data_IF_304970907312
#
_entry.id   IF_304970907312
#
_cell.length_a   1.000
_cell.length_b   1.000
_cell.length_c   1.000
_cell.angle_alpha   90.00
_cell.angle_beta   90.00
_cell.angle_gamma   90.00
#
_symmetry.space_group_name_H-M   'P 1'
#
loop_
_entity.id
_entity.type
_entity.pdbx_description
1 polymer ?
#
# COMPACT_ATOMS: atom_id res chain seq x y z
N UNK A 1 7.36 -12.28 7.24
CA UNK A 1 6.18 -12.83 8.23
C UNK A 1 6.58 -14.14 8.76
N UNK A 2 6.00 -14.47 9.84
CA UNK A 2 6.12 -15.74 10.20
C UNK A 2 5.87 -16.66 9.41
N UNK A 3 3.97 -16.20 9.48
CA UNK A 3 3.13 -16.73 8.49
C UNK A 3 3.80 -17.76 6.96
N UNK A 4 4.70 -16.44 6.45
CA UNK A 4 5.07 -16.74 5.26
C UNK A 4 6.16 -17.62 5.20
N UNK A 5 6.85 -17.50 6.44
CA UNK A 5 8.20 -18.04 6.07
C UNK A 5 8.16 -19.71 6.52
N UNK A 6 6.74 -20.03 6.85
CA UNK A 6 5.94 -21.32 7.17
C UNK A 6 5.50 -21.93 5.88
N UNK A 7 4.71 -21.05 4.64
CA UNK A 7 4.39 -21.62 3.80
C UNK A 7 5.10 -21.31 2.73
N UNK A 8 6.36 -20.50 2.84
CA UNK A 8 7.26 -20.03 1.54
C UNK A 8 8.24 -19.61 2.34
N UNK A 9 9.38 -20.55 2.49
CA UNK A 9 10.51 -20.44 3.00
C UNK A 9 11.30 -19.56 2.72
N UNK A 10 11.21 -20.18 1.18
CA UNK A 10 12.62 -19.25 -0.03
C UNK A 10 12.41 -18.09 -0.60
N UNK A 11 10.66 -17.58 -0.24
CA UNK A 11 10.61 -16.12 -0.64
C UNK A 11 9.69 -15.18 0.42
N UNK A 12 10.11 -15.64 1.71
CA UNK A 12 9.13 -15.23 2.77
C UNK A 12 9.11 -13.70 2.71
N UNK A 13 8.71 -13.28 3.51
CA UNK A 13 7.19 -11.83 3.22
C UNK A 13 8.79 -10.81 4.18
N UNK A 14 9.85 -10.34 3.75
CA UNK A 14 10.98 -9.38 4.72
C UNK A 14 10.05 -8.07 4.86
N UNK A 15 9.68 -7.53 3.83
CA UNK A 15 9.31 -6.07 3.90
C UNK A 15 7.22 -5.61 3.22
N UNK A 16 6.39 -6.20 3.73
CA UNK A 16 5.25 -6.46 2.86
C UNK A 16 4.34 -5.33 3.20
N UNK A 17 3.21 -5.08 2.40
CA UNK A 17 2.37 -4.11 2.29
C UNK A 17 1.55 -3.79 3.96
N UNK A 18 1.89 -4.57 4.94
CA UNK A 18 1.04 -4.16 6.19
C UNK A 18 2.08 -2.96 6.84
N UNK A 19 4.00 -3.66 6.62
CA UNK A 19 4.71 -2.66 7.35
C UNK A 19 4.96 -1.75 6.43
N UNK A 20 4.71 -1.61 5.33
CA UNK A 20 4.57 -0.32 4.06
C UNK A 20 3.57 0.33 4.96
N UNK A 21 2.02 -0.24 4.78
CA UNK A 21 1.12 0.88 5.51
C UNK A 21 1.26 1.32 6.94
N UNK A 22 1.70 0.79 7.55
CA UNK A 22 2.29 1.31 8.77
C UNK A 22 3.32 2.92 8.98
N UNK A 23 4.47 2.28 8.48
CA UNK A 23 5.24 3.20 7.87
C UNK A 23 5.02 4.36 7.60
N UNK A 24 4.32 3.95 5.79
CA UNK A 24 3.43 5.36 5.94
C UNK A 24 3.27 6.01 6.15
N UNK A 25 1.55 5.42 7.26
CA UNK A 25 0.67 6.37 7.78
C UNK A 25 1.34 7.62 8.84
N UNK A 26 2.50 6.69 9.60
CA UNK A 26 3.39 7.12 10.68
C UNK A 26 4.18 8.34 9.70
N UNK A 27 4.50 8.50 8.72
CA UNK A 27 5.20 9.31 7.68
C UNK A 27 4.18 10.56 6.86
N UNK A 28 3.39 9.92 6.85
CA UNK A 28 2.33 11.20 6.29
C UNK A 28 1.90 11.90 7.95
N UNK A 29 1.18 10.88 8.62
CA UNK A 29 0.82 12.15 9.85
C UNK A 29 1.48 13.08 10.48
N UNK A 30 3.30 12.73 10.08
CA UNK A 30 4.52 13.68 10.46
C UNK A 30 4.37 14.69 9.55
N UNK A 31 4.32 14.12 8.20
CA UNK A 31 4.41 15.23 7.29
C UNK A 31 2.85 15.89 6.81
N UNK A 32 1.41 16.30 7.92
CA UNK A 32 0.50 16.57 7.58
C UNK A 32 0.56 18.08 7.44
N UNK A 33 1.27 18.39 8.20
CA UNK A 33 1.38 20.05 8.65
C UNK A 33 2.21 20.60 7.88
N UNK A 34 3.11 20.29 6.36
CA UNK A 34 3.43 20.36 5.59
C UNK A 34 2.11 20.73 4.35
N UNK A 35 0.95 20.58 4.47
CA UNK A 35 -0.19 20.96 3.74
C UNK A 35 -0.30 21.00 2.29
N UNK A 36 0.37 21.84 1.46
CA UNK A 36 0.41 22.24 0.13
C UNK A 36 1.94 21.52 -0.34
N UNK A 37 2.56 21.68 0.63
CA UNK A 37 3.90 21.11 0.28
C UNK A 37 4.25 19.58 0.01
N UNK A 38 2.73 18.92 0.26
CA UNK A 38 2.66 17.89 -0.18
C UNK A 38 2.73 17.29 -1.53
N UNK A 39 2.11 18.48 -2.35
CA UNK A 39 2.30 17.82 -3.49
C UNK A 39 3.88 18.12 -4.44
N UNK A 40 4.28 19.03 -4.44
CA UNK A 40 5.63 18.67 -4.69
C UNK A 40 6.87 17.56 -4.08
N UNK A 41 6.54 17.69 -3.09
CA UNK A 41 7.03 16.40 -2.03
C UNK A 41 6.79 15.08 -2.74
N UNK A 42 4.98 15.10 -2.87
CA UNK A 42 4.61 13.72 -3.61
C UNK A 42 5.15 13.38 -4.98
N UNK A 43 5.65 14.72 -5.62
CA UNK A 43 5.60 14.02 -7.25
C UNK A 43 7.39 13.90 -6.87
N UNK A 44 8.30 14.46 -6.22
CA UNK A 44 9.54 14.26 -5.95
C UNK A 44 9.90 12.46 -5.02
N UNK A 45 8.88 12.26 -4.36
CA UNK A 45 8.82 10.64 -3.60
C UNK A 45 8.37 9.77 -5.01
N UNK A 46 7.50 10.36 -5.89
CA UNK A 46 7.36 9.32 -6.81
C UNK A 46 8.34 9.06 -7.90
N UNK A 47 8.72 10.64 -8.40
CA UNK A 47 9.87 10.94 -9.40
C UNK A 47 11.63 10.29 -8.80
N UNK A 48 11.47 9.88 -7.91
CA UNK A 48 13.20 9.54 -7.25
C UNK A 48 13.81 7.65 -7.87
N UNK A 49 12.50 6.96 -7.74
CA UNK A 49 12.67 5.34 -7.94
C UNK A 49 13.11 5.28 -9.88
N UNK A 50 12.31 6.41 -10.25
CA UNK A 50 12.61 6.56 -12.17
C UNK A 50 13.78 6.88 -12.16
N UNK A 51 14.60 8.12 -11.15
CA UNK A 51 16.24 8.81 -11.26
C UNK A 51 17.05 8.40 -10.46
N UNK A 52 16.72 7.54 -9.50
CA UNK A 52 17.69 6.94 -8.67
C UNK A 52 17.79 5.46 -8.38
N UNK A 53 18.63 4.41 -8.75
CA UNK A 53 18.08 3.13 -8.48
C UNK A 53 20.37 2.93 -7.94
N UNK A 54 19.98 2.06 -6.79
CA UNK A 54 21.21 1.73 -6.27
C UNK A 54 21.28 0.24 -5.73
N UNK A 55 22.61 -0.34 -6.12
CA UNK A 55 22.55 -2.17 -5.57
C UNK A 55 22.45 -2.52 -4.08
N UNK A 56 23.05 -1.05 -3.29
CA UNK A 56 22.93 -1.03 -1.93
C UNK A 56 21.01 -1.25 -1.60
N UNK A 57 20.09 -1.05 -2.59
CA UNK A 57 18.62 -1.37 -2.21
C UNK A 57 18.35 -2.51 -2.06
N UNK A 58 19.16 -3.47 -3.23
CA UNK A 58 18.59 -4.93 -3.58
C UNK A 58 19.08 -5.36 -2.35
N UNK A 59 19.15 -5.65 -0.98
CA UNK A 59 19.18 -6.19 0.00
C UNK A 59 18.09 -6.41 0.66
N UNK A 60 17.67 -7.13 1.47
CA UNK A 60 16.13 -7.77 2.53
C UNK A 60 16.04 -6.73 3.44
N UNK A 61 17.11 -5.84 3.52
CA UNK A 61 17.20 -4.92 4.72
C UNK A 61 16.65 -3.57 4.27
N UNK A 62 16.60 -3.18 3.26
CA UNK A 62 16.94 -2.21 2.37
C UNK A 62 16.00 -1.56 0.71
N UNK A 63 15.79 -2.98 0.60
CA UNK A 63 14.67 -3.01 -0.86
C UNK A 63 13.41 -2.59 -0.32
N UNK A 64 13.31 -2.27 1.17
CA UNK A 64 12.04 -1.48 1.46
C UNK A 64 11.63 -0.32 1.14
N UNK A 65 13.06 0.29 0.98
CA UNK A 65 13.09 1.70 0.74
C UNK A 65 12.49 2.13 -0.79
N UNK A 66 12.51 1.14 -2.23
CA UNK A 66 12.09 0.88 -3.21
C UNK A 66 13.29 1.56 -4.53
N UNK A 67 14.30 2.17 -4.12
CA UNK A 67 15.40 2.33 -5.37
C UNK A 67 16.32 0.97 -6.18
N UNK A 68 15.17 0.37 -5.78
CA UNK A 68 15.95 -1.05 -6.32
C UNK A 68 16.46 -0.96 -7.72
N UNK A 69 17.81 -2.23 -8.59
CA UNK A 69 17.68 -2.27 -9.51
C UNK A 69 17.15 -3.50 -10.19
N UNK A 70 16.82 -4.38 -9.21
CA UNK A 70 16.54 -5.86 -9.56
C UNK A 70 15.06 -5.77 -8.45
N UNK A 71 13.97 -6.67 -9.01
CA UNK A 71 13.23 -6.78 -8.22
C UNK A 71 13.04 -7.63 -6.79
N UNK A 72 12.93 -7.70 -5.66
CA UNK A 72 13.38 -8.56 -4.47
C UNK A 72 12.23 -9.75 -5.28
N UNK A 73 13.05 -10.97 -4.64
CA UNK A 73 12.79 -12.44 -4.15
C UNK A 73 11.69 -12.13 -3.18
N UNK A 74 10.27 -11.59 -2.86
CA UNK A 74 9.49 -12.06 -1.92
C UNK A 74 8.20 -11.97 -2.32
N UNK A 75 7.06 -13.27 -1.92
CA UNK A 75 5.94 -12.60 -1.84
C UNK A 75 4.97 -11.27 -2.00
N UNK A 76 5.19 -10.49 -1.09
CA UNK A 76 5.21 -9.39 -0.98
C UNK A 76 5.38 -8.33 -0.94
N UNK A 77 6.20 -7.63 -2.17
CA UNK A 77 6.77 -6.60 -1.89
C UNK A 77 6.29 -4.80 -2.65
N UNK A 78 5.85 -4.15 -1.73
CA UNK A 78 5.51 -2.91 -1.53
C UNK A 78 6.03 -1.98 -0.65
N UNK A 79 7.29 -1.47 -1.20
CA UNK A 79 7.91 -0.27 -0.67
C UNK A 79 7.24 1.12 -0.30
N UNK A 80 8.30 1.65 0.29
CA UNK A 80 7.61 2.77 0.53
C UNK A 80 8.36 4.06 -0.85
N UNK A 81 9.13 3.77 -1.93
CA UNK A 81 8.65 4.80 -2.97
C UNK A 81 8.06 3.68 -4.04
N UNK A 82 7.17 4.29 -4.57
CA UNK A 82 6.59 5.55 -4.89
C UNK A 82 5.15 5.96 -4.19
N UNK A 83 5.11 4.89 -3.37
CA UNK A 83 3.81 5.12 -2.62
C UNK A 83 3.26 5.88 -1.72
N UNK A 84 4.36 6.20 -1.21
CA UNK A 84 4.32 7.36 0.20
C UNK A 84 4.17 8.56 -0.91
N UNK A 85 4.51 9.11 -1.48
CA UNK A 85 4.21 10.05 -2.66
C UNK A 85 2.77 9.99 -2.78
N UNK A 86 1.96 9.04 -3.34
CA UNK A 86 0.82 8.84 -3.89
C UNK A 86 0.06 9.21 -2.56
N UNK A 87 0.56 8.03 -1.69
CA UNK A 87 -0.60 8.45 -0.34
C UNK A 87 -0.30 10.09 0.71
N UNK A 88 0.68 10.49 -0.25
CA UNK A 88 1.11 12.12 0.22
C UNK A 88 0.35 13.05 -0.32
N UNK A 89 0.02 12.79 -1.81
CA UNK A 89 -0.88 13.62 -2.85
C UNK A 89 -2.49 13.31 -2.13
N UNK A 90 -3.13 11.91 -1.89
CA UNK A 90 -4.34 12.00 -1.38
C UNK A 90 -4.57 12.37 -0.12
N UNK A 91 -3.37 12.94 1.07
CA UNK A 91 -3.52 13.41 1.91
C UNK A 91 -3.72 14.88 1.57
N UNK A 92 -2.93 15.35 0.39
CA UNK A 92 -2.86 16.70 -0.03
C UNK A 92 -4.14 17.22 0.02
N UNK A 93 -5.01 16.17 -0.96
CA UNK A 93 -6.01 16.73 -1.39
C UNK A 93 -7.37 16.63 -0.47
N UNK A 94 -6.98 15.65 0.62
CA UNK A 94 -8.10 15.45 1.83
C UNK A 94 -7.78 16.65 2.39
N UNK A 95 -7.07 17.29 2.69
CA UNK A 95 -6.74 18.60 3.89
C UNK A 95 -7.43 19.67 2.71
N UNK A 96 -7.17 19.89 1.50
CA UNK A 96 -7.84 21.10 0.27
C UNK A 96 -9.32 20.45 0.52
N UNK A 97 -9.53 19.93 0.23
CA UNK A 97 -11.16 19.42 0.10
C UNK A 97 -11.76 20.09 1.57
N UNK A 98 -11.43 19.45 2.88
CA UNK A 98 -12.16 20.30 4.01
C UNK A 98 -11.89 21.30 4.30
N UNK A 99 -10.74 22.30 4.18
CA UNK A 99 -10.30 23.40 3.75
C UNK A 99 -11.45 24.08 3.18
N UNK A 100 -11.80 23.82 1.87
CA UNK A 100 -12.53 24.60 1.07
C UNK A 100 -13.61 23.51 0.58
N UNK A 101 -13.67 22.42 0.47
CA UNK A 101 -15.35 22.01 0.05
C UNK A 101 -15.74 20.65 0.84
N UNK A 102 -15.81 21.04 2.27
CA UNK A 102 -16.31 20.58 3.36
C UNK A 102 -17.63 19.28 2.94
N UNK A 103 -18.79 19.81 2.47
CA UNK A 103 -19.64 18.79 2.21
C UNK A 103 -19.74 17.94 1.42
N UNK A 104 -18.11 17.63 0.40
CA UNK A 104 -17.56 16.72 -0.78
C UNK A 104 -17.29 15.58 0.26
N UNK A 105 -16.81 16.07 1.51
CA UNK A 105 -15.83 14.60 2.35
C UNK A 105 -17.08 14.43 3.46
N UNK A 106 -17.98 14.94 4.40
CA UNK A 106 -19.03 15.31 5.35
C UNK A 106 -20.47 15.28 4.70
N UNK A 107 -20.91 14.64 3.15
CA UNK A 107 -22.20 15.04 2.67
C UNK A 107 -22.39 13.38 3.18
N UNK A 108 -23.98 13.07 2.97
CA UNK A 108 -24.53 11.77 2.89
C UNK A 108 -23.85 10.51 1.42
N UNK A 109 -23.16 9.63 2.01
CA UNK A 109 -22.80 8.69 0.79
C UNK A 109 -24.30 8.53 0.27
N UNK A 110 -23.86 8.68 -1.23
CA UNK A 110 -24.73 7.87 -2.59
C UNK A 110 -24.84 5.85 -2.22
N UNK A 111 -26.53 5.52 -1.78
CA UNK A 111 -26.85 4.74 -1.78
C UNK A 111 -25.83 3.03 -2.53
N UNK A 112 -25.41 3.81 -3.97
CA UNK A 112 -24.77 3.36 -4.53
C UNK A 112 -23.42 3.09 -4.48
N UNK A 113 -22.66 3.80 -3.85
CA UNK A 113 -21.47 3.43 -2.82
C UNK A 113 -21.47 3.10 -1.82
N UNK A 114 -22.40 2.36 -1.11
CA UNK A 114 -22.45 1.86 0.26
C UNK A 114 -21.53 0.61 0.33
N UNK A 115 -22.10 -0.46 -0.23
CA UNK A 115 -20.69 -1.33 -0.76
C UNK A 115 -19.76 -1.20 -0.96
N UNK A 116 -18.84 -0.42 -1.35
CA UNK A 116 -17.64 0.52 -1.57
C UNK A 116 -17.16 1.19 -0.14
N UNK A 117 -17.97 1.58 0.57
CA UNK A 117 -17.93 1.88 1.97
C UNK A 117 -17.46 0.63 2.83
N UNK A 118 -18.71 0.01 2.77
CA UNK A 118 -18.59 -1.73 3.64
C UNK A 118 -16.84 -2.64 3.27
N UNK A 119 -16.90 -2.44 1.93
CA UNK A 119 -14.90 -3.13 1.63
C UNK A 119 -14.06 -1.87 2.54
N UNK A 120 -14.14 -0.79 2.26
CA UNK A 120 -13.60 0.51 3.14
C UNK A 120 -13.36 0.28 4.35
N UNK A 121 -14.47 -0.17 5.21
CA UNK A 121 -14.36 -0.26 6.70
C UNK A 121 -13.53 -1.39 7.50
N UNK A 122 -13.83 -2.43 6.36
CA UNK A 122 -12.91 -3.85 6.76
C UNK A 122 -12.04 -4.02 5.64
N UNK A 123 -11.10 -2.80 5.30
CA UNK A 123 -10.19 -3.45 4.29
C UNK A 123 -9.16 -4.24 5.10
N UNK A 124 -8.59 -4.79 6.06
CA UNK A 124 -7.68 -5.71 6.64
C UNK A 124 -8.15 -6.64 6.58
N UNK A 125 -9.45 -6.73 7.21
CA UNK A 125 -10.02 -8.73 6.93
C UNK A 125 -10.39 -9.12 5.49
N UNK A 126 -10.47 -7.77 4.79
CA UNK A 126 -10.86 -8.41 3.46
C UNK A 126 -9.40 -8.65 2.87
N UNK A 127 -8.48 -7.86 3.25
CA UNK A 127 -6.96 -8.24 2.54
C UNK A 127 -6.83 -9.50 3.27
N UNK A 128 -7.20 -9.57 4.39
CA UNK A 128 -6.25 -11.04 5.18
C UNK A 128 -6.85 -12.52 4.27
N UNK A 129 -8.48 -12.13 4.23
CA UNK A 129 -9.07 -12.86 3.57
C UNK A 129 -9.24 -13.44 1.95
N UNK A 130 -8.67 -12.49 1.72
CA UNK A 130 -8.65 -12.98 -0.31
C UNK A 130 -7.83 -14.24 -0.28
N UNK A 131 -6.55 -14.03 0.34
CA UNK A 131 -5.33 -15.42 -0.34
C UNK A 131 -6.06 -16.27 0.21
N UNK A 132 -6.39 -16.62 1.11
CA UNK A 132 -6.65 -18.20 1.94
C UNK A 132 -8.26 -18.86 0.82
N UNK A 133 -8.94 -17.39 0.48
CA UNK A 133 -10.17 -17.64 0.09
C UNK A 133 -10.15 -18.18 -1.49
N UNK A 134 -9.25 -17.42 -2.23
CA UNK A 134 -8.86 -17.67 -3.69
C UNK A 134 -7.92 -18.83 -3.78
N UNK A 135 -7.43 -19.49 -2.95
CA UNK A 135 -6.29 -20.59 -2.88
C UNK A 135 -7.59 -21.95 -2.93
N UNK A 136 -8.20 -21.63 -1.74
CA UNK A 136 -9.27 -22.49 -1.62
C UNK A 136 -10.34 -22.56 -2.55
N UNK A 137 -10.82 -21.23 -3.30
CA UNK A 137 -11.48 -21.87 -4.50
C UNK A 137 -10.72 -22.38 -5.77
N UNK A 138 -9.82 -21.82 -5.98
CA UNK A 138 -9.15 -22.34 -7.27
C UNK A 138 -8.70 -24.03 -6.95
N UNK A 139 -8.42 -24.28 -5.45
CA UNK A 139 -8.76 -25.98 -5.08
C UNK A 139 -9.60 -26.65 -5.18
N UNK A 140 -10.59 -25.93 -4.56
CA UNK A 140 -11.84 -26.67 -4.75
C UNK A 140 -12.11 -26.89 -6.39
N UNK A 141 -11.98 -25.93 -7.29
CA UNK A 141 -11.98 -25.91 -8.90
C UNK A 141 -11.29 -26.87 -9.64
N UNK A 142 -10.05 -26.99 -9.41
CA UNK A 142 -9.29 -28.34 -9.74
C UNK A 142 -9.67 -29.15 -9.26
N UNK A 143 -9.90 -29.56 -8.39
CA UNK A 143 -11.01 -31.12 -7.72
C UNK A 143 -12.05 -31.08 -8.35
N UNK A 144 -12.96 -30.56 -8.71
CA UNK A 144 -14.06 -30.62 -9.16
C UNK A 144 -13.88 -30.52 -10.93
N UNK A 145 -13.46 -30.31 -11.26
CA UNK A 145 -13.12 -30.35 -12.90
C UNK A 145 -12.02 -31.62 -13.73
N UNK A 146 -11.22 -31.86 -12.52
CA UNK A 146 -11.19 -33.75 -12.63
C UNK A 146 -11.93 -34.99 -12.90
#
# INVERSE_FOLDING_TARGET
>A
SAGSALMFPGSWISFGVLHGMALMLLAARLAAPLRGWLWPLGALLVALPLVVQHPFFDSRLTNWVGLVTRKPVTEDWVPLLPWLGVMGWGLALGQWLLARHRPVLAGPLPRRLAPLAWLGRWPLAIYMLHQPLLIGALTAWQALGR
#
